data_IF_820485665918
#
_entry.id   IF_820485665918
#
_cell.length_a   1.000
_cell.length_b   1.000
_cell.length_c   1.000
_cell.angle_alpha   90.00
_cell.angle_beta   90.00
_cell.angle_gamma   90.00
#
_symmetry.space_group_name_H-M   'P 1'
#
loop_
_entity.id
_entity.type
_entity.pdbx_description
1 polymer ?
#
# COMPACT_ATOMS: atom_id res chain seq x y z
N UNK A 1 -32.22 4.57 46.57
CA UNK A 1 -31.85 3.56 45.60
C UNK A 1 -30.17 3.42 45.13
N UNK A 2 -29.81 2.32 45.16
CA UNK A 2 -28.28 2.14 45.24
C UNK A 2 -27.60 2.28 44.11
N UNK A 3 -27.02 2.83 43.80
CA UNK A 3 -26.19 3.79 41.77
C UNK A 3 -24.86 2.39 42.09
N UNK A 4 -25.11 1.70 41.08
CA UNK A 4 -23.86 0.62 40.85
C UNK A 4 -23.10 0.82 39.32
N UNK A 5 -21.82 1.24 39.92
CA UNK A 5 -21.13 1.32 38.74
C UNK A 5 -20.27 0.15 37.99
N UNK A 6 -20.72 0.11 36.89
CA UNK A 6 -19.53 -1.18 35.88
C UNK A 6 -18.54 -0.67 34.70
N UNK A 7 -17.28 -1.33 35.36
CA UNK A 7 -16.41 -0.86 34.47
C UNK A 7 -16.12 -1.69 33.70
N UNK A 8 -15.69 -1.94 32.17
CA UNK A 8 -15.37 -2.92 31.21
C UNK A 8 -14.55 -2.36 30.74
N UNK A 9 -14.00 -3.42 29.54
CA UNK A 9 -12.35 -2.91 28.92
C UNK A 9 -12.62 -4.32 27.59
N UNK A 10 -12.53 -4.37 26.84
CA UNK A 10 -12.79 -4.86 25.58
C UNK A 10 -11.69 -4.88 24.51
N UNK A 11 -11.26 -5.76 24.35
CA UNK A 11 -10.03 -5.73 22.84
C UNK A 11 -10.44 -6.05 22.02
N UNK A 12 -10.86 -4.78 20.57
CA UNK A 12 -11.00 -5.08 19.37
C UNK A 12 -10.33 -5.33 18.34
N UNK A 13 -10.64 -5.93 17.46
CA UNK A 13 -9.70 -5.96 16.04
C UNK A 13 -10.59 -5.15 15.14
N UNK A 14 -10.31 -4.49 14.13
CA UNK A 14 -10.60 -3.26 13.26
C UNK A 14 -10.00 -4.17 12.00
N UNK A 15 -10.90 -4.38 11.52
CA UNK A 15 -10.44 -4.86 10.09
C UNK A 15 -11.09 -3.29 8.92
N UNK A 16 -10.11 -2.91 8.37
CA UNK A 16 -10.29 -1.80 7.03
C UNK A 16 -10.04 -2.51 5.87
N UNK A 17 -10.68 -2.64 4.87
CA UNK A 17 -10.55 -2.60 3.72
C UNK A 17 -10.28 -2.01 2.66
N UNK A 18 -9.54 -1.50 2.14
CA UNK A 18 -8.81 -0.35 1.26
C UNK A 18 -8.32 -1.16 -0.25
N UNK A 19 -9.22 -0.06 -1.13
CA UNK A 19 -9.13 -0.42 -2.54
C UNK A 19 -7.78 0.54 -3.15
N UNK A 20 -7.15 -0.04 -3.58
CA UNK A 20 -6.56 0.32 -4.28
C UNK A 20 -6.28 0.25 -5.32
N UNK A 21 -6.62 1.54 -6.58
CA UNK A 21 -6.68 1.31 -7.86
C UNK A 21 -5.16 1.10 -8.50
N UNK A 22 -4.68 0.30 -9.36
CA UNK A 22 -3.66 0.05 -9.93
C UNK A 22 -2.49 1.01 -10.79
N UNK A 23 -2.86 2.36 -11.00
CA UNK A 23 -2.30 3.32 -11.37
C UNK A 23 -2.03 4.36 -10.29
N UNK A 24 -2.87 4.09 -9.18
CA UNK A 24 -2.62 5.21 -7.64
C UNK A 24 -1.35 4.21 -7.08
N UNK A 25 -1.30 2.75 -7.21
CA UNK A 25 0.50 2.23 -6.77
C UNK A 25 1.16 2.64 -7.57
N UNK A 26 0.88 2.67 -9.08
CA UNK A 26 1.94 2.43 -9.69
C UNK A 26 3.26 4.09 -9.56
N UNK A 27 1.80 5.10 -9.38
CA UNK A 27 2.78 6.27 -9.18
C UNK A 27 2.82 6.73 -8.02
N UNK A 28 2.79 5.95 -6.92
CA UNK A 28 3.02 6.08 -5.68
C UNK A 28 4.65 5.45 -5.44
N UNK A 29 4.57 4.14 -6.06
CA UNK A 29 5.93 3.19 -6.22
C UNK A 29 6.78 3.79 -6.96
N UNK A 30 6.37 4.92 -8.31
CA UNK A 30 7.45 5.58 -9.15
C UNK A 30 8.04 6.68 -7.86
N UNK A 31 7.40 7.71 -7.29
CA UNK A 31 7.47 8.75 -6.57
C UNK A 31 8.36 8.32 -4.75
N UNK A 32 8.09 7.31 -4.39
CA UNK A 32 8.29 6.86 -2.97
C UNK A 32 9.41 5.71 -2.75
N UNK A 33 9.46 4.79 -4.05
CA UNK A 33 10.18 3.48 -4.18
C UNK A 33 11.13 3.90 -5.03
N UNK A 34 11.28 5.02 -5.95
CA UNK A 34 12.53 5.04 -6.58
C UNK A 34 12.82 4.02 -8.05
N UNK A 35 11.06 3.76 -7.98
CA UNK A 35 11.91 2.41 -9.30
C UNK A 35 12.24 3.14 -11.04
N UNK A 36 13.65 2.02 -11.12
CA UNK A 36 14.21 2.71 -12.36
C UNK A 36 13.71 1.42 -13.78
N UNK A 37 13.82 1.72 -14.56
CA UNK A 37 13.31 1.15 -15.75
C UNK A 37 14.87 1.14 -16.51
N UNK A 38 15.39 0.33 -17.59
CA UNK A 38 16.09 0.32 -18.62
C UNK A 38 15.49 0.79 -20.06
N UNK A 39 15.83 2.22 -19.97
CA UNK A 39 15.80 2.57 -21.36
C UNK A 39 16.95 2.68 -22.55
N UNK A 40 17.19 1.71 -23.35
CA UNK A 40 17.88 2.16 -24.02
C UNK A 40 19.69 1.64 -23.72
N UNK A 41 18.82 0.47 -22.35
CA UNK A 41 20.76 -0.06 -21.94
C UNK A 41 21.05 1.17 -20.91
N UNK A 42 20.33 2.13 -20.37
CA UNK A 42 20.26 3.12 -19.20
C UNK A 42 19.18 3.38 -18.06
N UNK A 43 19.84 2.74 -16.92
CA UNK A 43 18.75 3.42 -16.27
C UNK A 43 18.03 4.91 -15.77
N UNK A 44 16.71 4.66 -16.01
CA UNK A 44 15.99 5.81 -16.47
C UNK A 44 15.02 5.44 -14.96
N UNK A 45 13.96 6.76 -14.96
CA UNK A 45 13.02 7.23 -13.99
C UNK A 45 11.92 5.85 -14.58
N UNK A 46 11.07 5.39 -13.65
CA UNK A 46 9.80 4.23 -14.11
C UNK A 46 8.85 5.06 -14.55
N UNK A 47 8.58 5.40 -15.60
CA UNK A 47 6.93 5.44 -15.72
C UNK A 47 5.86 5.22 -15.23
N UNK A 48 4.89 5.82 -14.81
CA UNK A 48 3.92 4.88 -14.20
C UNK A 48 2.76 4.11 -15.18
N UNK A 49 3.00 4.35 -16.10
CA UNK A 49 2.56 3.19 -17.13
C UNK A 49 3.17 2.04 -17.33
N UNK A 50 4.55 2.06 -17.51
CA UNK A 50 5.36 1.13 -17.71
C UNK A 50 5.24 0.46 -16.52
N UNK A 51 5.62 0.92 -15.27
CA UNK A 51 4.84 -0.14 -13.99
C UNK A 51 3.47 -0.34 -14.04
N UNK A 52 2.31 -0.04 -14.42
CA UNK A 52 1.32 -0.65 -13.95
C UNK A 52 1.02 -1.76 -15.22
N UNK A 53 1.78 -1.25 -16.14
CA UNK A 53 1.82 -3.04 -16.96
C UNK A 53 2.41 -3.99 -16.82
N UNK A 54 3.58 -3.71 -15.82
CA UNK A 54 4.68 -4.49 -15.30
C UNK A 54 3.81 -5.16 -13.52
N UNK A 55 2.66 -4.70 -12.67
CA UNK A 55 1.84 -4.78 -11.89
C UNK A 55 0.64 -5.79 -12.48
N UNK A 56 0.21 -5.02 -13.42
CA UNK A 56 -0.87 -6.28 -14.32
C UNK A 56 -0.03 -7.47 -14.27
N UNK A 57 1.04 -7.81 -15.12
CA UNK A 57 1.31 -9.07 -15.24
C UNK A 57 2.44 -9.76 -13.85
N UNK A 58 2.58 -9.04 -12.95
CA UNK A 58 3.46 -9.75 -11.99
C UNK A 58 2.52 -9.46 -10.59
N UNK A 59 1.59 -10.36 -10.26
CA UNK A 59 0.46 -10.57 -8.99
C UNK A 59 1.85 -10.63 -7.47
N UNK A 60 2.70 -11.50 -7.88
CA UNK A 60 3.55 -11.56 -6.36
C UNK A 60 3.99 -9.99 -6.59
N UNK A 61 4.70 -9.32 -7.41
CA UNK A 61 5.28 -7.83 -6.90
C UNK A 61 4.07 -6.79 -6.75
N UNK A 62 3.03 -7.06 -7.19
CA UNK A 62 1.93 -6.05 -7.25
C UNK A 62 1.74 -6.07 -5.38
N UNK A 63 1.44 -7.54 -5.21
CA UNK A 63 1.11 -8.01 -3.32
C UNK A 63 2.17 -7.85 -2.36
N UNK A 64 3.37 -7.54 -2.69
CA UNK A 64 4.70 -6.88 -2.28
C UNK A 64 4.91 -5.75 -2.17
N UNK A 65 4.24 -4.81 -3.33
CA UNK A 65 4.07 -3.64 -3.36
C UNK A 65 2.79 -2.73 -2.77
N UNK A 66 1.74 -3.29 -2.52
CA UNK A 66 0.59 -3.36 -1.59
C UNK A 66 0.88 -3.52 -0.22
N UNK A 67 1.66 -3.91 0.30
CA UNK A 67 2.01 -4.63 1.63
C UNK A 67 2.92 -3.24 2.04
N UNK A 68 3.64 -2.69 1.20
CA UNK A 68 4.16 -1.27 1.60
C UNK A 68 4.07 -0.26 1.32
N UNK A 69 2.54 -0.03 -0.07
CA UNK A 69 2.00 1.07 0.29
C UNK A 69 1.16 1.11 1.88
N UNK A 70 0.76 -0.05 1.88
CA UNK A 70 0.06 0.13 3.46
C UNK A 70 0.41 0.33 4.50
N UNK A 71 1.85 -0.52 4.70
CA UNK A 71 2.47 0.25 5.57
C UNK A 71 3.20 1.70 5.75
N UNK A 72 3.24 1.92 4.92
CA UNK A 72 2.97 3.80 4.44
C UNK A 72 2.14 4.56 4.73
N UNK A 73 0.52 3.97 4.38
CA UNK A 73 -0.11 4.80 4.65
C UNK A 73 -1.23 4.75 5.50
N UNK A 74 -0.96 3.40 6.45
CA UNK A 74 -1.22 2.90 8.00
C UNK A 74 -0.15 4.16 9.35
N UNK A 75 -0.78 5.11 9.50
CA UNK A 75 -0.28 5.50 10.75
C UNK A 75 -0.25 4.13 12.11
N UNK A 76 1.16 3.90 11.69
CA UNK A 76 1.46 3.22 13.45
C UNK A 76 1.05 3.32 14.17
N UNK A 77 0.20 2.60 14.79
CA UNK A 77 -0.64 2.36 16.47
C UNK A 77 0.21 2.87 17.88
#
# INVERSE_FOLDING_TARGET
MPAYKVQWQQRVDVTATVTVELDELADWACEHLGLRTLEAGAPAGAAPAGVRMMLERNGPLREQLLQRWAAAHMPHR
#
